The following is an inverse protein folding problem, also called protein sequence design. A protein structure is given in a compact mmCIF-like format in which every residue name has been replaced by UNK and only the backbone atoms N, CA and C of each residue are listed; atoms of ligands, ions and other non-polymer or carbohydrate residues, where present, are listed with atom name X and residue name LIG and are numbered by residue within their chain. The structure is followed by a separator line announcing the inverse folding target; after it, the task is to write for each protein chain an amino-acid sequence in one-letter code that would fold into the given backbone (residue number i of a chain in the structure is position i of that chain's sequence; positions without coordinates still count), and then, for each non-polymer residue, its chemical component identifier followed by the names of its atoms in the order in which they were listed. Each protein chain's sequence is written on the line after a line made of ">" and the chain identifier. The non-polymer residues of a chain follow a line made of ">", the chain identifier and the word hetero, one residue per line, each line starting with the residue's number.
data_IF_677516423054
#
_entry.id   IF_677516423054
#
_cell.length_a   1.000
_cell.length_b   1.000
_cell.length_c   1.000
_cell.angle_alpha   90.00
_cell.angle_beta   90.00
_cell.angle_gamma   90.00
#
_symmetry.space_group_name_H-M   'P 1'
#
loop_
_entity.id
_entity.type
_entity.pdbx_description
1 polymer ?
#
# COMPACT_ATOMS: atom_id res chain seq x y z
N UNK A 1 -9.63 22.88 -25.16
CA UNK A 1 -9.06 23.42 -23.70
C UNK A 1 -9.80 22.02 -23.09
N UNK A 2 -8.60 21.94 -21.92
CA UNK A 2 -9.26 20.26 -21.03
C UNK A 2 -8.75 21.12 -19.63
N UNK A 3 -10.85 21.19 -19.36
CA UNK A 3 -11.55 20.73 -17.99
C UNK A 3 -10.70 19.91 -16.73
N UNK A 4 -10.21 20.14 -16.38
CA UNK A 4 -9.25 19.72 -15.39
C UNK A 4 -9.86 20.12 -13.70
N UNK A 5 -10.75 19.99 -13.51
CA UNK A 5 -11.15 20.42 -12.06
C UNK A 5 -11.45 18.78 -11.84
N UNK A 6 -9.57 18.18 -11.53
CA UNK A 6 -9.73 17.24 -10.32
C UNK A 6 -10.06 17.96 -9.06
N UNK A 7 -10.90 17.67 -8.30
CA UNK A 7 -11.24 18.31 -6.71
C UNK A 7 -10.13 18.32 -5.74
N UNK A 8 -9.81 19.52 -5.31
CA UNK A 8 -8.41 19.17 -4.44
C UNK A 8 -9.32 18.73 -3.34
N UNK A 9 -8.17 18.22 -2.67
CA UNK A 9 -8.28 17.18 -1.53
C UNK A 9 -8.36 17.99 -0.61
N UNK A 10 -9.58 17.54 -0.16
CA UNK A 10 -10.28 18.34 1.16
C UNK A 10 -8.90 18.14 2.37
N UNK A 11 -9.36 19.63 2.54
CA UNK A 11 -8.55 19.54 4.36
C UNK A 11 -8.87 18.70 5.40
N UNK A 12 -7.51 17.96 5.91
CA UNK A 12 -8.09 16.77 6.62
C UNK A 12 -8.56 17.25 7.88
N UNK A 13 -9.75 17.02 8.91
CA UNK A 13 -10.23 17.20 10.18
C UNK A 13 -9.13 17.18 11.29
N UNK A 14 -9.65 18.27 12.26
CA UNK A 14 -8.69 18.79 13.28
C UNK A 14 -8.11 17.53 14.26
N UNK A 15 -9.02 16.30 14.43
CA UNK A 15 -8.50 15.09 14.94
C UNK A 15 -7.45 14.33 14.77
N UNK A 16 -7.23 14.38 13.07
CA UNK A 16 -6.69 13.14 12.42
C UNK A 16 -5.00 14.32 12.40
N UNK A 17 -5.25 15.27 12.09
CA UNK A 17 -3.88 16.54 12.44
C UNK A 17 -3.35 16.62 13.81
N UNK A 18 -4.28 16.55 14.69
CA UNK A 18 -3.95 16.62 16.20
C UNK A 18 -3.12 15.03 16.37
N UNK A 19 -3.41 14.41 16.39
CA UNK A 19 -2.98 12.80 15.81
C UNK A 19 -1.72 12.51 15.62
N UNK A 20 -1.06 13.13 14.18
CA UNK A 20 0.00 12.94 13.43
C UNK A 20 0.83 14.05 14.73
N UNK A 21 0.58 15.09 14.96
CA UNK A 21 1.45 16.68 15.51
C UNK A 21 1.67 15.51 17.17
N UNK A 22 0.62 15.17 17.53
CA UNK A 22 1.26 14.59 18.88
C UNK A 22 2.07 12.98 18.64
N UNK A 23 1.88 12.11 17.28
CA UNK A 23 2.69 11.06 17.30
C UNK A 23 3.62 11.96 17.06
N UNK A 24 4.07 12.80 16.41
CA UNK A 24 5.71 13.45 16.07
C UNK A 24 6.23 13.92 17.19
N UNK A 25 5.51 14.59 17.94
CA UNK A 25 6.65 15.06 18.98
C UNK A 25 6.98 13.92 20.41
N UNK A 26 5.94 12.94 20.54
CA UNK A 26 6.40 11.92 20.88
C UNK A 26 7.63 10.97 20.35
N UNK A 27 7.45 10.84 18.90
CA UNK A 27 8.53 10.23 18.26
C UNK A 27 9.83 10.80 18.26
N UNK A 28 9.84 11.92 17.95
CA UNK A 28 10.88 12.89 18.23
C UNK A 28 11.31 13.00 19.18
N UNK A 29 10.95 13.12 20.59
CA UNK A 29 11.89 12.77 22.08
C UNK A 29 11.82 11.32 21.83
N UNK A 30 11.62 10.31 21.49
CA UNK A 30 11.32 9.02 21.65
C UNK A 30 13.10 8.54 21.28
N UNK A 31 13.89 9.34 19.80
CA UNK A 31 14.58 9.06 19.29
C UNK A 31 15.46 9.90 19.07
N UNK A 32 15.53 11.02 20.22
CA UNK A 32 16.42 11.94 20.49
C UNK A 32 17.31 12.36 19.66
N UNK A 33 16.52 13.04 18.55
CA UNK A 33 16.59 13.98 17.64
C UNK A 33 16.63 15.44 18.23
N UNK A 34 16.37 15.68 18.90
CA UNK A 34 17.13 17.10 19.97
C UNK A 34 17.90 17.24 20.46
N UNK A 35 18.51 16.11 21.06
CA UNK A 35 19.67 16.11 20.98
C UNK A 35 20.83 16.91 20.45
N UNK A 36 22.16 17.22 21.41
CA UNK A 36 22.77 18.14 20.17
C UNK A 36 24.01 17.08 19.24
N UNK A 37 24.11 16.12 19.36
CA UNK A 37 24.52 14.78 19.12
C UNK A 37 23.81 13.61 18.95
N UNK A 38 23.65 13.24 17.73
CA UNK A 38 22.51 12.23 17.38
C UNK A 38 23.04 10.57 17.76
N UNK A 39 22.38 10.49 18.96
CA UNK A 39 22.50 8.99 19.10
C UNK A 39 23.92 8.68 19.56
N UNK A 40 24.59 9.26 20.67
CA UNK A 40 25.50 9.77 21.36
C UNK A 40 26.78 9.27 20.10
N UNK A 41 26.56 10.15 18.62
CA UNK A 41 27.65 10.30 17.65
C UNK A 41 28.20 12.04 18.30
N UNK A 42 29.39 12.04 17.77
CA UNK A 42 30.06 13.21 17.38
C UNK A 42 29.31 14.45 15.95
N UNK A 43 28.35 13.82 15.43
CA UNK A 43 27.30 14.28 14.70
C UNK A 43 25.99 14.62 15.24
N UNK A 44 25.37 15.62 14.21
CA UNK A 44 24.20 16.61 14.03
C UNK A 44 23.54 15.65 13.51
N UNK A 45 22.00 15.05 13.09
CA UNK A 45 21.28 14.48 12.37
C UNK A 45 21.71 15.01 11.02
N UNK A 46 21.45 16.13 10.64
CA UNK A 46 21.92 16.57 9.35
C UNK A 46 23.49 16.21 8.80
N UNK A 47 24.46 16.44 9.79
CA UNK A 47 26.05 15.68 9.42
C UNK A 47 25.24 14.38 8.85
N UNK A 48 25.20 13.26 10.05
CA UNK A 48 24.78 12.11 9.70
C UNK A 48 24.16 11.75 8.48
N UNK A 49 23.20 12.01 8.47
CA UNK A 49 22.11 11.88 6.77
C UNK A 49 23.15 12.71 6.04
N UNK A 50 24.07 13.87 5.52
CA UNK A 50 24.84 13.94 4.80
C UNK A 50 25.33 12.98 4.54
N UNK A 51 26.52 12.56 5.28
CA UNK A 51 27.55 11.11 5.49
C UNK A 51 26.92 10.47 5.17
N UNK A 52 25.89 9.84 5.55
CA UNK A 52 24.86 8.94 4.60
C UNK A 52 24.67 8.95 3.24
N UNK A 53 24.23 9.92 2.63
CA UNK A 53 24.06 10.16 1.16
C UNK A 53 25.48 9.97 0.86
N UNK A 54 26.77 10.76 1.20
CA UNK A 54 28.05 10.25 0.75
C UNK A 54 28.67 8.91 0.37
N UNK A 55 28.28 8.28 1.10
CA UNK A 55 28.60 6.58 1.32
C UNK A 55 27.88 5.75 0.50
N UNK A 56 26.74 5.98 0.39
CA UNK A 56 26.08 5.08 -0.22
C UNK A 56 25.72 5.19 -1.74
N UNK A 57 26.08 6.24 -2.03
CA UNK A 57 25.71 6.82 -3.55
C UNK A 57 27.52 7.20 -4.19
N UNK A 58 26.85 6.46 -5.68
CA UNK A 58 28.35 6.77 -6.39
C UNK A 58 29.36 7.89 -6.52
N UNK A 59 29.53 8.83 -6.25
CA UNK A 59 30.41 10.20 -6.13
C UNK A 59 29.48 10.93 -6.58
N UNK A 60 28.83 11.74 -5.12
CA UNK A 60 27.19 12.21 -5.43
C UNK A 60 28.03 13.47 -5.96
N UNK A 61 27.12 14.34 -6.64
CA UNK A 61 27.18 16.10 -6.40
C UNK A 61 26.81 16.75 -5.44
N UNK A 62 27.41 17.87 -4.91
CA UNK A 62 27.26 18.62 -3.41
C UNK A 62 25.76 19.00 -3.65
N UNK A 63 25.50 19.35 -4.59
CA UNK A 63 23.77 19.96 -5.05
C UNK A 63 23.10 19.28 -5.35
N UNK A 64 22.78 17.82 -5.33
CA UNK A 64 22.30 16.83 -5.27
C UNK A 64 21.98 16.28 -3.76
N UNK A 65 22.84 16.22 -2.91
CA UNK A 65 22.58 16.64 -1.54
C UNK A 65 22.07 17.63 -0.80
N UNK A 66 22.19 18.81 -0.98
CA UNK A 66 21.63 19.83 -1.07
C UNK A 66 20.26 19.68 -0.96
N UNK A 67 19.49 19.16 -2.39
CA UNK A 67 18.40 19.34 -2.57
C UNK A 67 17.87 17.73 -2.25
N UNK A 68 17.95 16.65 -1.95
CA UNK A 68 17.69 15.56 -1.45
C UNK A 68 17.02 15.68 0.07
N UNK A 69 18.28 16.66 0.77
CA UNK A 69 18.02 16.71 2.20
C UNK A 69 17.52 18.21 2.47
N UNK A 70 17.08 18.73 1.73
CA UNK A 70 16.22 19.94 1.54
C UNK A 70 16.95 20.92 2.22
N UNK A 71 18.20 21.14 2.21
CA UNK A 71 19.53 22.02 2.53
C UNK A 71 19.96 22.93 2.14
N UNK A 72 19.86 24.76 2.17
CA UNK A 72 20.65 25.65 1.48
C UNK A 72 21.96 25.18 1.55
N UNK A 73 22.23 25.01 0.33
CA UNK A 73 23.86 25.17 -0.71
C UNK A 73 24.47 26.07 0.52
N UNK A 74 24.36 27.30 1.15
CA UNK A 74 25.71 27.31 2.31
C UNK A 74 25.42 26.60 3.48
N UNK A 75 24.80 26.21 4.04
CA UNK A 75 24.88 25.70 5.04
C UNK A 75 25.20 24.24 5.20
N UNK A 76 25.15 23.35 3.91
CA UNK A 76 25.76 22.15 3.36
C UNK A 76 27.29 22.47 2.90
N UNK A 77 28.00 23.56 2.09
CA UNK A 77 29.10 23.86 1.85
C UNK A 77 30.18 23.92 3.78
N UNK A 78 29.52 24.55 4.46
CA UNK A 78 29.94 24.19 5.58
C UNK A 78 30.04 22.90 6.21
N UNK A 79 29.12 22.17 6.15
CA UNK A 79 28.71 20.60 6.97
C UNK A 79 29.96 19.79 5.91
N UNK A 80 30.21 19.88 4.87
CA UNK A 80 31.12 19.77 3.51
C UNK A 80 32.44 19.95 4.11
N UNK A 81 32.87 21.38 4.74
CA UNK A 81 34.24 22.01 4.95
C UNK A 81 34.77 21.21 6.25
N UNK A 82 33.72 21.54 7.17
CA UNK A 82 34.11 20.61 8.40
C UNK A 82 34.55 19.11 7.92
N UNK A 83 33.66 18.15 7.50
CA UNK A 83 34.00 16.74 6.77
C UNK A 83 35.34 16.44 6.51
N UNK A 84 35.50 17.67 5.39
CA UNK A 84 36.93 17.35 4.86
C UNK A 84 37.93 18.20 5.21
N UNK A 85 37.79 18.97 6.26
CA UNK A 85 39.07 19.17 7.25
C UNK A 85 39.10 17.97 8.53
N UNK A 86 37.82 17.06 8.69
CA UNK A 86 38.12 16.46 9.52
C UNK A 86 38.48 14.81 9.17
N UNK A 87 38.67 14.78 7.59
CA UNK A 87 39.32 13.75 7.03
C UNK A 87 38.46 12.84 6.58
N UNK A 88 37.00 13.72 6.39
CA UNK A 88 35.76 12.18 6.57
C UNK A 88 35.72 11.86 5.25
N UNK A 89 35.61 13.08 4.19
CA UNK A 89 35.81 12.83 2.80
C UNK A 89 36.69 13.75 2.27
N UNK A 90 36.63 13.41 0.49
CA UNK A 90 37.04 14.63 -0.18
C UNK A 90 36.53 14.86 -1.30
N UNK A 91 36.87 15.70 -1.99
CA UNK A 91 36.20 16.66 -2.88
C UNK A 91 37.06 16.74 -4.18
N UNK A 92 36.14 16.22 -5.57
CA UNK A 92 37.05 16.47 -6.63
C UNK A 92 36.26 17.26 -7.91
N UNK A 93 36.75 18.07 -8.37
CA UNK A 93 36.24 18.47 -9.52
C UNK A 93 35.67 17.75 -10.48
N UNK A 94 34.13 17.79 -10.96
CA UNK A 94 33.87 16.74 -12.05
C UNK A 94 34.67 16.77 -13.38
N UNK A 95 35.52 16.09 -13.60
CA UNK A 95 36.10 15.78 -15.24
C UNK A 95 34.61 15.98 -16.46
N UNK A 96 33.62 15.79 -16.24
CA UNK A 96 32.31 16.01 -17.28
C UNK A 96 31.61 17.75 -17.07
N UNK A 97 31.64 17.68 -16.21
CA UNK A 97 31.43 19.50 -15.28
C UNK A 97 31.87 19.96 -14.75
N UNK A 98 32.42 20.96 -15.14
CA UNK A 98 33.39 21.72 -14.18
C UNK A 98 33.23 22.41 -12.89
N UNK A 99 31.91 22.70 -13.29
CA UNK A 99 30.92 23.33 -11.54
C UNK A 99 30.81 22.54 -10.65
N UNK A 100 30.55 21.01 -11.29
CA UNK A 100 30.55 20.32 -10.05
C UNK A 100 31.35 19.49 -9.50
N UNK A 101 31.36 19.76 -7.88
CA UNK A 101 31.79 19.12 -7.04
C UNK A 101 31.41 17.81 -6.69
N UNK A 102 32.50 16.53 -6.96
CA UNK A 102 31.91 15.16 -6.52
C UNK A 102 32.67 15.19 -5.23
N UNK A 103 31.59 13.88 -4.87
CA UNK A 103 32.01 13.89 -3.59
C UNK A 103 32.41 12.37 -2.76
N UNK A 104 33.01 12.19 -2.31
CA UNK A 104 33.83 10.84 -1.69
C UNK A 104 33.82 10.13 -0.21
N UNK A 105 33.64 9.44 0.79
CA UNK A 105 33.80 9.56 1.57
C UNK A 105 35.06 8.27 1.64
N UNK A 106 35.99 9.43 3.17
CA UNK A 106 37.34 8.38 2.66
C UNK A 106 37.09 7.19 3.62
N UNK A 107 38.32 6.32 4.11
CA UNK A 107 38.13 5.63 4.90
C UNK A 107 37.50 5.55 6.32
N UNK A 108 38.60 6.59 6.76
CA UNK A 108 38.14 7.31 7.86
C UNK A 108 37.25 7.79 8.15
N UNK A 109 36.27 8.38 7.22
CA UNK A 109 34.63 8.67 7.04
C UNK A 109 33.71 7.78 6.91
N UNK A 110 33.66 6.33 6.07
CA UNK A 110 33.56 5.14 6.53
C UNK A 110 33.37 4.60 7.79
N UNK A 111 34.42 4.13 8.53
CA UNK A 111 34.78 3.90 10.00
C UNK A 111 33.83 4.64 11.01
N UNK A 112 34.06 6.18 10.60
CA UNK A 112 32.90 6.89 11.81
C UNK A 112 31.40 6.98 11.51
N UNK A 113 31.42 6.51 9.87
CA UNK A 113 29.39 6.39 9.90
C UNK A 113 29.10 5.16 10.13
N UNK A 114 30.43 3.86 10.20
CA UNK A 114 29.98 2.18 10.92
C UNK A 114 29.57 2.67 12.12
N UNK A 115 30.31 3.20 13.20
CA UNK A 115 30.39 3.76 14.20
C UNK A 115 28.96 4.16 14.54
N UNK A 116 28.67 5.32 13.92
CA UNK A 116 27.30 5.96 14.25
C UNK A 116 25.92 4.85 13.49
N UNK A 117 26.45 4.29 12.91
CA UNK A 117 25.10 3.49 12.64
C UNK A 117 25.25 2.09 13.77
N UNK A 118 26.08 1.90 14.15
CA UNK A 118 26.15 0.66 14.75
C UNK A 118 25.09 1.29 16.47
N UNK A 119 25.61 2.60 16.66
CA UNK A 119 25.13 3.08 17.72
C UNK A 119 23.47 3.38 17.41
N UNK A 120 23.14 3.87 16.14
CA UNK A 120 21.95 4.36 16.09
C UNK A 120 20.90 2.47 15.64
N UNK A 121 21.20 2.36 15.24
CA UNK A 121 21.66 0.38 15.59
C UNK A 121 20.86 -0.26 16.62
N UNK A 122 21.84 0.15 17.56
CA UNK A 122 21.63 -0.14 19.01
C UNK A 122 20.18 0.18 20.21
N UNK A 123 20.53 1.52 19.53
CA UNK A 123 19.01 2.47 20.24
C UNK A 123 17.85 1.97 19.91
N UNK A 124 18.03 2.13 18.69
CA UNK A 124 16.74 0.99 18.22
C UNK A 124 16.57 -0.10 18.64
N UNK A 125 17.45 -0.99 18.38
CA UNK A 125 17.10 -2.10 19.07
C UNK A 125 16.94 -2.21 20.94
N UNK A 126 17.14 -1.50 21.65
CA UNK A 126 16.72 -1.51 22.83
C UNK A 126 15.43 -0.74 23.11
N UNK A 127 15.16 0.36 22.25
CA UNK A 127 13.68 0.43 22.14
C UNK A 127 12.82 -0.60 21.68
N UNK A 128 13.39 -1.58 21.01
CA UNK A 128 12.09 -2.79 20.20
C UNK A 128 12.12 -3.51 21.39
N UNK A 129 13.32 -3.85 22.31
CA UNK A 129 13.53 -5.03 22.99
C UNK A 129 12.72 -4.96 24.71
N UNK A 130 12.36 -4.16 24.61
CA UNK A 130 11.38 -3.45 25.83
C UNK A 130 9.72 -4.33 25.74
N UNK A 131 9.67 -4.72 23.79
CA UNK A 131 8.39 -4.89 23.51
C UNK A 131 8.45 -6.45 23.73
N UNK A 132 7.09 -7.19 23.90
CA UNK A 132 7.17 -8.40 23.10
C UNK A 132 7.10 -8.90 21.60
N UNK A 133 7.74 -9.74 20.93
CA UNK A 133 7.65 -9.69 19.52
C UNK A 133 6.92 -9.67 18.84
N UNK A 134 5.42 -9.71 19.21
CA UNK A 134 4.45 -9.37 18.34
C UNK A 134 4.49 -8.20 18.29
N UNK A 135 4.42 -7.42 19.62
CA UNK A 135 4.23 -5.91 18.93
C UNK A 135 5.56 -5.19 18.37
N UNK A 136 7.11 -5.67 18.97
CA UNK A 136 8.12 -5.13 17.92
C UNK A 136 7.18 -5.61 16.04
N UNK A 137 7.00 -6.30 15.68
CA UNK A 137 6.43 -6.13 14.47
C UNK A 137 5.17 -5.62 14.03
N UNK A 138 4.19 -5.04 14.97
CA UNK A 138 3.27 -4.68 14.82
C UNK A 138 3.89 -3.42 14.61
N UNK A 139 5.15 -2.66 15.32
CA UNK A 139 5.60 -1.34 15.53
C UNK A 139 6.22 -0.95 13.97
N UNK A 140 7.07 -2.22 13.54
CA UNK A 140 7.51 -1.76 12.43
C UNK A 140 6.40 -2.50 11.31
N UNK A 141 5.42 -2.79 11.25
CA UNK A 141 4.75 -2.76 10.05
C UNK A 141 3.54 -1.27 10.20
N UNK A 142 3.54 -0.83 11.07
CA UNK A 142 2.95 0.30 11.70
C UNK A 142 4.03 1.44 11.14
N UNK A 143 5.37 1.93 10.77
CA UNK A 143 6.40 2.48 10.34
C UNK A 143 6.12 2.61 8.87
N UNK A 144 6.06 1.14 8.46
CA UNK A 144 6.25 1.24 6.85
C UNK A 144 4.68 1.34 6.25
N UNK A 145 3.68 1.04 6.99
CA UNK A 145 2.32 1.68 6.60
C UNK A 145 2.41 3.38 6.99
N UNK A 146 3.05 3.83 7.42
CA UNK A 146 3.03 5.64 7.49
C UNK A 146 4.05 5.67 6.12
N UNK A 147 5.39 5.02 6.23
CA UNK A 147 6.36 5.39 5.15
C UNK A 147 5.49 5.65 3.91
N UNK A 148 5.00 4.47 3.22
CA UNK A 148 4.66 4.16 2.23
C UNK A 148 3.00 4.86 2.16
N UNK A 149 2.53 5.48 3.05
CA UNK A 149 1.25 6.72 2.86
C UNK A 149 1.88 8.12 2.56
N UNK A 150 2.91 8.18 2.78
CA UNK A 150 3.88 9.48 3.09
C UNK A 150 4.75 9.83 2.13
N UNK A 151 5.18 8.55 1.19
CA UNK A 151 6.35 8.42 0.24
C UNK A 151 5.56 9.32 -0.72
N UNK A 152 6.07 10.12 -1.21
CA UNK A 152 5.97 10.50 -2.89
C UNK A 152 6.07 9.54 -4.09
N UNK A 153 7.14 8.54 -3.73
CA UNK A 153 7.16 7.14 -4.00
C UNK A 153 6.35 6.34 -3.95
N UNK A 154 5.05 6.47 -5.11
CA UNK A 154 4.14 4.93 -5.39
C UNK A 154 5.22 4.12 -6.13
N UNK A 155 6.22 3.22 -5.97
CA UNK A 155 6.79 1.88 -6.55
C UNK A 155 5.25 1.53 -7.25
N UNK A 156 5.17 0.88 -8.67
CA UNK A 156 4.33 0.15 -9.04
C UNK A 156 4.49 -1.37 -8.45
N UNK A 157 4.59 -1.17 -7.19
CA UNK A 157 4.33 -2.75 -6.42
C UNK A 157 3.43 -3.73 -7.10
N UNK A 158 3.21 -4.62 -7.64
CA UNK A 158 2.18 -5.64 -8.27
C UNK A 158 1.68 -6.17 -7.09
N UNK A 159 0.49 -6.42 -6.80
CA UNK A 159 -0.46 -6.84 -6.27
C UNK A 159 -0.20 -8.57 -6.27
N UNK A 160 -0.11 -9.33 -5.80
CA UNK A 160 -0.23 -10.80 -6.31
C UNK A 160 -1.68 -11.26 -5.82
N UNK A 161 -2.04 -12.85 -6.59
CA UNK A 161 -3.23 -13.53 -6.65
C UNK A 161 -2.96 -14.45 -5.90
N UNK A 162 -3.43 -15.07 -4.61
CA UNK A 162 -3.08 -16.12 -4.42
C UNK A 162 -4.68 -17.14 -3.74
N UNK A 163 -4.65 -18.08 -3.59
CA UNK A 163 -5.78 -19.19 -3.08
C UNK A 163 -5.93 -18.52 -1.17
N UNK A 164 -7.21 -18.47 -1.15
CA UNK A 164 -7.44 -18.41 0.23
C UNK A 164 -6.75 -19.00 1.24
N UNK A 165 -6.35 -18.23 2.31
CA UNK A 165 -5.78 -19.51 3.98
C UNK A 165 -6.50 -19.00 4.89
N UNK A 166 -6.33 -20.10 5.82
CA UNK A 166 -7.55 -19.65 7.21
C UNK A 166 -7.30 -18.55 7.63
N UNK A 167 -8.68 -17.74 7.88
CA UNK A 167 -8.76 -16.63 8.46
C UNK A 167 -9.65 -15.77 7.09
N UNK A 168 -9.48 -15.93 5.72
CA UNK A 168 -9.74 -14.91 4.65
C UNK A 168 -10.73 -15.08 4.54
N UNK A 169 -11.65 -16.15 4.54
CA UNK A 169 -13.30 -16.48 4.39
C UNK A 169 -14.29 -15.51 5.48
N UNK A 170 -13.53 -15.30 6.69
CA UNK A 170 -13.67 -14.84 7.78
C UNK A 170 -13.88 -13.12 7.57
N UNK A 171 -12.60 -12.81 7.14
CA UNK A 171 -11.94 -11.65 6.30
C UNK A 171 -13.15 -11.36 5.33
N UNK A 172 -13.28 -11.67 4.22
CA UNK A 172 -14.36 -11.74 3.44
C UNK A 172 -15.62 -11.23 4.06
N UNK A 173 -16.08 -11.69 4.49
CA UNK A 173 -17.42 -11.83 4.97
C UNK A 173 -17.52 -10.44 5.77
N UNK A 174 -16.62 -10.06 6.97
CA UNK A 174 -16.39 -9.06 7.45
C UNK A 174 -16.44 -7.50 6.80
N UNK A 175 -15.67 -7.90 6.05
CA UNK A 175 -15.22 -6.44 5.10
C UNK A 175 -16.13 -6.24 3.99
N UNK A 176 -16.94 -7.10 3.80
CA UNK A 176 -17.90 -6.98 2.73
C UNK A 176 -19.00 -6.41 3.54
N UNK A 177 -19.43 -6.85 4.80
CA UNK A 177 -20.38 -6.14 5.96
C UNK A 177 -20.06 -4.44 6.03
N UNK A 178 -18.94 -4.53 6.70
CA UNK A 178 -18.23 -3.20 6.84
C UNK A 178 -18.03 -2.26 5.88
N UNK A 179 -17.57 -2.38 4.92
CA UNK A 179 -17.66 -1.81 3.38
C UNK A 179 -19.44 -0.85 2.82
N UNK A 180 -20.15 -2.01 2.66
CA UNK A 180 -21.17 -2.09 1.92
C UNK A 180 -22.31 -1.34 2.77
N UNK A 181 -22.18 -1.77 4.29
CA UNK A 181 -23.18 -1.34 5.20
C UNK A 181 -22.37 0.41 5.75
N UNK A 182 -21.15 0.72 5.65
CA UNK A 182 -20.89 2.25 5.66
C UNK A 182 -21.05 3.09 4.54
N UNK A 183 -20.55 2.30 3.25
CA UNK A 183 -20.79 3.14 1.89
C UNK A 183 -22.10 3.57 1.21
N UNK A 184 -22.74 2.17 1.95
CA UNK A 184 -24.40 2.37 0.85
C UNK A 184 -25.40 1.86 1.78
N UNK A 185 -25.26 2.15 3.19
CA UNK A 185 -26.24 1.56 4.50
C UNK A 185 -26.68 0.18 4.34
N UNK A 186 -26.21 -0.74 3.59
CA UNK A 186 -26.73 -2.15 3.33
C UNK A 186 -26.51 -2.85 4.84
N UNK A 187 -27.61 -3.45 5.57
CA UNK A 187 -28.06 -3.87 6.57
C UNK A 187 -27.50 -5.30 6.66
N UNK A 188 -27.18 -6.03 8.10
CA UNK A 188 -27.24 -7.29 8.45
C UNK A 188 -28.07 -8.50 7.49
N UNK A 189 -28.66 -8.50 6.83
CA UNK A 189 -29.27 -9.21 5.96
C UNK A 189 -27.95 -9.96 4.47
N UNK A 190 -27.97 -8.73 4.22
CA UNK A 190 -26.53 -8.52 3.06
C UNK A 190 -25.22 -9.48 3.72
N UNK A 191 -24.57 -8.91 5.29
CA UNK A 191 -23.25 -9.47 5.42
C UNK A 191 -23.99 -11.22 5.48
N UNK A 192 -24.88 -11.61 5.86
CA UNK A 192 -25.79 -13.11 6.14
C UNK A 192 -26.04 -13.80 5.19
N UNK A 193 -25.75 -12.70 3.93
CA UNK A 193 -25.85 -13.30 2.47
C UNK A 193 -24.02 -13.60 2.01
N UNK A 194 -23.45 -12.72 2.39
CA UNK A 194 -21.90 -13.25 2.48
C UNK A 194 -21.52 -14.44 3.22
N UNK A 195 -21.84 -14.23 4.40
CA UNK A 195 -21.73 -15.29 5.15
C UNK A 195 -21.88 -16.90 4.48
N UNK A 196 -23.50 -16.74 3.91
CA UNK A 196 -24.10 -18.35 2.97
C UNK A 196 -23.40 -18.40 1.99
N UNK A 197 -22.84 -17.80 0.96
CA UNK A 197 -22.00 -17.98 -0.01
C UNK A 197 -20.33 -18.31 0.65
N UNK A 198 -19.81 -17.79 1.39
CA UNK A 198 -18.93 -17.94 1.76
C UNK A 198 -18.49 -19.14 2.33
N UNK A 199 -19.43 -19.91 2.99
CA UNK A 199 -19.70 -21.07 4.38
C UNK A 199 -20.07 -22.22 2.76
N UNK A 200 -20.99 -22.17 1.59
CA UNK A 200 -21.35 -22.54 0.59
C UNK A 200 -19.92 -22.94 -0.15
N UNK A 201 -19.36 -22.18 -0.27
CA UNK A 201 -17.92 -22.40 -0.91
C UNK A 201 -16.79 -23.07 -0.19
N UNK A 202 -16.46 -23.17 0.96
CA UNK A 202 -15.85 -23.82 1.59
C UNK A 202 -16.30 -25.10 2.36
N UNK A 203 -17.63 -25.52 2.38
CA UNK A 203 -18.14 -26.79 2.46
C UNK A 203 -17.84 -27.42 1.49
N UNK A 204 -18.67 -27.38 -0.16
CA UNK A 204 -19.09 -27.78 -1.05
C UNK A 204 -17.74 -27.56 -2.35
N UNK A 205 -17.08 -26.82 -2.07
CA UNK A 205 -15.76 -26.75 -3.38
C UNK A 205 -16.49 -27.15 -4.36
N UNK A 206 -15.61 -27.53 -5.60
CA UNK A 206 -15.46 -28.66 -6.35
C UNK A 206 -14.02 -27.38 -7.51
N UNK A 207 -12.69 -27.42 -6.68
CA UNK A 207 -11.91 -27.19 -7.30
C UNK A 207 -11.44 -27.16 -9.21
N UNK A 208 -11.70 -27.89 -9.46
CA UNK A 208 -12.83 -28.31 -11.02
C UNK A 208 -13.16 -27.57 -11.47
N UNK A 209 -14.00 -26.41 -10.74
CA UNK A 209 -15.31 -25.73 -11.70
C UNK A 209 -15.30 -24.42 -11.26
N UNK A 210 -14.80 -24.50 -9.63
CA UNK A 210 -15.02 -22.91 -8.68
C UNK A 210 -13.50 -22.95 -7.79
N UNK A 211 -13.29 -21.79 -7.93
CA UNK A 211 -12.29 -21.21 -7.82
C UNK A 211 -11.83 -19.84 -6.70
N UNK A 212 -11.86 -19.27 -5.78
CA UNK A 212 -11.62 -18.29 -4.89
C UNK A 212 -9.87 -17.64 -5.12
N UNK A 213 -10.27 -16.08 -5.00
CA UNK A 213 -8.83 -15.66 -5.01
C UNK A 213 -8.83 -14.17 -3.85
N UNK A 214 -8.05 -14.29 -3.54
CA UNK A 214 -7.35 -12.98 -2.51
C UNK A 214 -6.30 -12.26 -2.96
N UNK A 215 -6.72 -10.98 -3.62
CA UNK A 215 -5.68 -9.71 -3.66
C UNK A 215 -4.64 -9.82 -2.78
N UNK A 216 -3.47 -9.88 -2.84
CA UNK A 216 -2.43 -8.98 -1.46
C UNK A 216 -1.73 -8.70 -1.92
N UNK A 217 -1.26 -7.33 -1.53
CA UNK A 217 -0.71 -5.73 -1.39
C UNK A 217 0.07 -5.44 -0.45
N UNK A 218 1.41 -5.47 -0.29
CA UNK A 218 2.45 -5.33 0.78
C UNK A 218 2.09 -6.47 1.78
N UNK A 219 1.62 -7.34 1.63
CA UNK A 219 1.32 -8.29 2.84
C UNK A 219 -0.18 -8.30 3.47
N UNK A 220 -0.81 -7.18 3.31
CA UNK A 220 -2.12 -6.80 3.29
C UNK A 220 -3.14 -7.54 1.97
N UNK A 221 -4.17 -8.11 2.84
CA UNK A 221 -5.94 -8.29 1.92
C UNK A 221 -6.30 -7.50 1.50
N UNK A 222 -6.14 -7.19 -0.31
CA UNK A 222 -6.18 -5.83 -0.93
C UNK A 222 -7.43 -6.27 -1.62
N UNK A 223 -8.08 -7.36 -2.20
CA UNK A 223 -9.48 -7.35 -2.68
C UNK A 223 -9.50 -9.61 -2.69
N UNK A 224 -11.00 -9.58 -2.47
CA UNK A 224 -11.36 -10.87 -3.12
C UNK A 224 -12.60 -11.08 -4.37
N UNK A 225 -12.46 -12.00 -4.86
CA UNK A 225 -13.49 -12.23 -5.95
C UNK A 225 -13.85 -14.01 -5.68
N UNK A 226 -14.71 -14.72 -5.81
CA UNK A 226 -15.78 -15.42 -6.25
C UNK A 226 -16.16 -16.15 -7.24
N UNK A 227 -15.45 -17.51 -8.13
CA UNK A 227 -16.10 -17.96 -8.79
C UNK A 227 -16.80 -19.55 -8.58
N UNK A 228 -17.90 -19.28 -8.32
CA UNK A 228 -18.77 -20.85 -8.33
C UNK A 228 -19.31 -21.11 -9.18
N UNK A 229 -19.60 -22.49 -9.67
CA UNK A 229 -20.89 -22.68 -10.30
C UNK A 229 -22.55 -22.68 -9.94
N UNK A 230 -22.71 -22.19 -10.99
CA UNK A 230 -24.23 -21.98 -10.56
C UNK A 230 -25.11 -22.90 -11.59
N UNK A 231 -24.72 -23.51 -13.26
CA UNK A 231 -25.25 -24.89 -13.52
C UNK A 231 -23.76 -26.00 -14.63
N UNK A 232 -24.11 -26.77 -15.19
CA UNK A 232 -23.27 -27.29 -16.08
C UNK A 232 -22.41 -26.25 -16.90
N UNK A 233 -22.52 -25.75 -17.19
CA UNK A 233 -22.51 -24.77 -18.06
C UNK A 233 -22.20 -23.25 -17.65
N UNK A 234 -22.34 -22.65 -16.73
CA UNK A 234 -22.57 -21.67 -16.52
C UNK A 234 -21.77 -21.97 -14.85
N UNK A 235 -21.09 -20.54 -15.09
CA UNK A 235 -20.11 -20.07 -13.68
C UNK A 235 -21.05 -18.43 -13.47
N UNK A 236 -20.79 -18.42 -12.55
CA UNK A 236 -20.99 -17.47 -11.56
C UNK A 236 -19.75 -16.45 -10.61
N UNK A 237 -19.63 -15.38 -10.92
CA UNK A 237 -18.78 -14.27 -10.09
C UNK A 237 -19.80 -13.97 -9.41
N UNK A 238 -18.86 -13.74 -8.03
CA UNK A 238 -19.33 -13.96 -6.22
C UNK A 238 -18.21 -13.00 -5.30
N UNK A 239 -19.11 -11.91 -4.56
CA UNK A 239 -18.41 -11.41 -3.56
C UNK A 239 -16.95 -10.96 -4.16
N UNK A 240 -17.21 -9.90 -5.05
CA UNK A 240 -16.31 -8.80 -5.83
C UNK A 240 -15.69 -7.83 -4.54
N UNK A 241 -14.97 -8.05 -3.89
CA UNK A 241 -14.34 -6.68 -3.20
C UNK A 241 -13.14 -6.25 -3.54
N UNK A 242 -12.41 -4.58 -3.92
CA UNK A 242 -11.36 -4.27 -3.81
C UNK A 242 -11.13 -2.99 -2.68
N UNK A 243 -10.79 -3.47 -1.28
CA UNK A 243 -10.53 -2.03 -0.46
C UNK A 243 -10.13 -1.12 -0.61
N UNK A 244 -10.54 0.09 0.11
CA UNK A 244 -10.51 1.38 -0.34
C UNK A 244 -9.03 1.75 -1.03
N UNK A 245 -8.26 1.60 0.03
CA UNK A 245 -6.95 1.99 -0.11
C UNK A 245 -5.89 1.55 -1.21
N UNK A 246 -6.96 -0.03 -2.14
CA UNK A 246 -5.94 -0.60 -3.53
C UNK A 246 -6.69 -0.04 -4.61
N UNK A 247 -8.61 0.54 -4.65
CA UNK A 247 -8.88 1.20 -5.83
C UNK A 247 -7.65 1.78 -6.75
N UNK A 248 -7.89 1.62 -7.84
CA UNK A 248 -7.12 2.60 -8.99
C UNK A 248 -6.20 1.83 -9.54
N UNK A 249 -5.51 0.47 -8.72
CA UNK A 249 -4.40 -0.23 -9.76
C UNK A 249 -4.31 -1.44 -10.20
N UNK A 250 -5.93 -1.46 -10.71
CA UNK A 250 -6.48 -2.36 -11.87
C UNK A 250 -6.55 -3.91 -10.91
N UNK A 251 -6.69 -3.93 -9.70
CA UNK A 251 -6.98 -5.39 -9.10
C UNK A 251 -8.39 -5.81 -9.17
N UNK A 252 -9.78 -4.98 -9.37
CA UNK A 252 -10.83 -5.42 -9.60
C UNK A 252 -10.73 -5.96 -11.25
N UNK A 253 -10.04 -5.96 -11.83
CA UNK A 253 -10.02 -5.62 -13.34
C UNK A 253 -9.72 -7.40 -13.71
N UNK A 254 -7.99 -7.49 -13.10
CA UNK A 254 -7.39 -8.85 -13.08
C UNK A 254 -7.90 -9.59 -12.04
N UNK A 255 -8.71 -9.93 -10.88
CA UNK A 255 -9.70 -10.77 -10.25
C UNK A 255 -10.74 -10.88 -11.28
N UNK A 256 -11.22 -10.20 -11.96
CA UNK A 256 -12.32 -10.55 -12.88
C UNK A 256 -11.85 -11.45 -14.31
N UNK A 257 -10.62 -10.81 -14.75
CA UNK A 257 -10.28 -11.43 -15.73
C UNK A 257 -9.76 -13.08 -15.59
N UNK A 258 -9.27 -13.27 -14.14
CA UNK A 258 -8.44 -14.70 -13.93
C UNK A 258 -10.09 -15.59 -13.67
N UNK A 259 -11.00 -15.25 -13.17
CA UNK A 259 -12.17 -15.65 -13.18
C UNK A 259 -12.92 -16.13 -14.59
N UNK A 260 -12.73 -15.15 -15.59
CA UNK A 260 -13.44 -15.61 -16.87
C UNK A 260 -12.53 -16.57 -17.04
N UNK A 261 -10.88 -16.59 -17.38
CA UNK A 261 -9.79 -17.47 -17.96
C UNK A 261 -9.77 -19.00 -17.33
N UNK A 262 -10.35 -18.86 -15.81
CA UNK A 262 -10.43 -20.33 -15.39
C UNK A 262 -11.98 -20.54 -15.68
N UNK A 263 -13.30 -19.96 -15.90
CA UNK A 263 -13.75 -20.41 -16.53
C UNK A 263 -13.95 -20.83 -17.52
N UNK A 264 -12.93 -21.00 -18.61
CA UNK A 264 -13.02 -20.70 -19.93
C UNK A 264 -11.92 -22.40 -19.77
N UNK A 265 -11.18 -22.51 -18.94
CA UNK A 265 -10.08 -23.32 -18.84
C UNK A 265 -11.36 -24.70 -18.41
N UNK A 266 -12.04 -24.33 -17.44
CA UNK A 266 -12.74 -24.95 -16.49
C UNK A 266 -14.07 -25.81 -17.35
N UNK A 267 -14.22 -25.29 -18.90
CA UNK A 267 -14.93 -25.84 -19.48
C UNK A 267 -16.60 -24.87 -19.28
N UNK A 268 -16.19 -23.99 -18.72
CA UNK A 268 -17.83 -23.55 -19.00
C UNK A 268 -18.03 -22.63 -20.43
N UNK A 269 -19.50 -22.54 -21.12
CA UNK A 269 -19.64 -21.49 -22.01
C UNK A 269 -20.38 -20.36 -21.74
N UNK A 270 -20.70 -19.94 -20.35
CA UNK A 270 -21.14 -18.53 -19.07
C UNK A 270 -20.63 -18.46 -18.43
N UNK A 271 -20.51 -17.21 -18.01
CA UNK A 271 -20.22 -16.33 -16.34
C UNK A 271 -21.32 -15.42 -16.53
N UNK A 272 -21.99 -15.27 -15.72
CA UNK A 272 -23.13 -14.64 -15.26
C UNK A 272 -22.49 -13.90 -13.82
N UNK A 273 -23.38 -13.10 -13.57
CA UNK A 273 -22.64 -12.23 -11.98
C UNK A 273 -23.98 -11.30 -12.06
N UNK A 274 -24.52 -11.48 -10.34
CA UNK A 274 -25.35 -10.40 -9.94
C UNK A 274 -24.78 -9.55 -8.98
N UNK A 275 -25.02 -7.92 -9.31
CA UNK A 275 -24.24 -6.39 -8.98
C UNK A 275 -25.70 -5.95 -8.48
N UNK A 276 -25.17 -4.48 -8.62
CA UNK A 276 -26.24 -3.00 -8.29
C UNK A 276 -26.24 -2.24 -8.86
N UNK A 277 -27.08 -1.49 -9.64
CA UNK A 277 -26.78 -0.02 -10.39
C UNK A 277 -25.82 1.10 -9.47
N UNK A 278 -25.66 0.67 -8.33
CA UNK A 278 -24.94 1.96 -7.80
C UNK A 278 -23.47 1.92 -7.48
N UNK A 279 -23.13 0.04 -7.79
CA UNK A 279 -22.09 0.05 -7.86
C UNK A 279 -20.88 0.38 -9.12
N UNK A 280 -21.18 1.72 -9.72
CA UNK A 280 -20.78 2.05 -11.09
C UNK A 280 -19.26 1.98 -11.03
N UNK A 281 -18.10 1.84 -10.41
CA UNK A 281 -16.89 0.78 -10.35
C UNK A 281 -16.78 -0.53 -10.88
N UNK A 282 -17.70 -1.21 -10.14
CA UNK A 282 -17.82 -2.73 -10.39
C UNK A 282 -18.30 -2.62 -11.94
N UNK A 283 -19.57 -2.34 -12.50
CA UNK A 283 -20.09 -2.21 -13.41
C UNK A 283 -19.27 -1.80 -14.82
N UNK A 284 -18.07 -0.95 -14.65
CA UNK A 284 -17.24 -0.74 -15.62
C UNK A 284 -16.18 -1.44 -15.96
N UNK A 285 -15.92 -2.14 -14.86
CA UNK A 285 -15.10 -3.69 -15.34
C UNK A 285 -15.83 -4.67 -15.58
N UNK A 286 -17.05 -4.96 -15.22
CA UNK A 286 -17.72 -5.63 -15.89
C UNK A 286 -17.98 -5.56 -17.36
N UNK A 287 -18.46 -4.78 -17.96
CA UNK A 287 -18.44 -3.68 -19.18
C UNK A 287 -17.31 -4.00 -20.33
N UNK A 288 -15.94 -3.16 -19.39
CA UNK A 288 -14.46 -3.69 -19.95
C UNK A 288 -14.31 -5.25 -20.75
N UNK A 289 -14.84 -6.22 -19.06
CA UNK A 289 -14.10 -7.10 -19.55
C UNK A 289 -15.60 -7.82 -20.37
N UNK A 290 -16.35 -7.22 -20.99
CA UNK A 290 -17.17 -7.52 -22.09
C UNK A 290 -18.72 -8.33 -21.21
N UNK A 291 -18.81 -8.09 -20.44
CA UNK A 291 -20.31 -8.62 -19.74
C UNK A 291 -21.49 -7.65 -20.18
N UNK A 292 -22.61 -8.22 -20.65
CA UNK A 292 -23.65 -7.80 -20.67
C UNK A 292 -24.46 -7.62 -19.47
N UNK A 293 -25.74 -6.53 -19.65
CA UNK A 293 -26.70 -6.21 -18.73
C UNK A 293 -27.97 -7.26 -19.49
N UNK A 294 -28.52 -8.60 -18.62
CA UNK A 294 -29.29 -9.11 -19.07
C UNK A 294 -30.46 -8.74 -18.60
N UNK A 295 -30.76 -8.45 -17.22
CA UNK A 295 -31.75 -8.57 -16.42
C UNK A 295 -31.78 -7.41 -15.37
N UNK A 296 -32.32 -6.87 -14.53
CA UNK A 296 -32.80 -5.75 -13.41
C UNK A 296 -34.07 -5.87 -13.12
N UNK A 297 -33.77 -5.75 -11.72
CA UNK A 297 -34.94 -6.02 -10.36
C UNK A 297 -34.45 -5.33 -9.02
N UNK A 298 -35.70 -3.68 -9.21
CA UNK A 298 -35.90 -3.22 -7.89
C UNK A 298 -36.14 -4.38 -6.68
N UNK A 299 -35.61 -4.44 -5.10
CA UNK A 299 -35.47 -4.78 -4.31
C UNK A 299 -35.20 -3.62 -3.03
N UNK A 300 -35.10 -4.54 -1.72
CA UNK A 300 -34.92 -3.21 -0.63
C UNK A 300 -34.38 -4.26 0.26
N UNK A 301 -34.24 -5.71 0.02
CA UNK A 301 -33.98 -6.79 1.28
C UNK A 301 -32.79 -6.06 1.94
N UNK A 302 -31.95 -4.88 2.14
CA UNK A 302 -30.79 -4.74 2.61
C UNK A 302 -31.46 -3.43 3.06
N UNK A 303 -32.16 -2.84 2.82
CA UNK A 303 -32.24 -1.55 3.36
C UNK A 303 -33.36 -0.28 3.21
N UNK A 304 -32.07 0.47 2.08
CA UNK A 304 -32.89 1.28 1.13
C UNK A 304 -32.61 0.79 0.04
N UNK A 305 -33.77 1.17 -1.09
CA UNK A 305 -33.96 0.25 -2.13
C UNK A 305 -33.17 0.86 -3.44
N UNK A 306 -32.93 -0.49 -3.41
CA UNK A 306 -32.02 -0.82 -4.98
C UNK A 306 -32.15 -1.64 -6.03
N UNK A 307 -31.64 -1.44 -7.11
CA UNK A 307 -32.14 -2.19 -8.74
C UNK A 307 -30.44 -3.09 -8.17
N UNK A 308 -31.07 -4.62 -8.77
CA UNK A 308 -30.38 -5.53 -8.46
C UNK A 308 -30.13 -5.48 -10.37
N UNK A 309 -28.42 -6.10 -10.52
CA UNK A 309 -28.32 -5.93 -11.80
C UNK A 309 -28.11 -7.24 -12.11
N UNK A 310 -28.42 -8.24 -13.35
CA UNK A 310 -27.51 -9.48 -13.56
C UNK A 310 -26.91 -9.05 -15.07
N UNK A 311 -25.62 -10.08 -14.85
CA UNK A 311 -24.74 -9.00 -16.13
C UNK A 311 -24.20 -11.18 -16.52
N UNK A 312 -24.36 -11.19 -18.07
CA UNK A 312 -23.78 -12.15 -18.32
C UNK A 312 -22.69 -11.89 -19.46
N UNK A 313 -21.50 -12.99 -19.95
CA UNK A 313 -20.81 -12.92 -20.42
C UNK A 313 -20.53 -14.10 -21.69
N UNK A 314 -20.44 -14.87 -22.24
CA UNK A 314 -20.31 -15.89 -23.46
C UNK A 314 -18.71 -16.19 -23.47
N UNK A 315 -18.58 -17.15 -23.23
CA UNK A 315 -17.27 -17.50 -23.27
C UNK A 315 -16.07 -17.79 -24.34
#
# INVERSE_FOLDING_TARGET
>A
MPDTDAPTPAFPPADRIDAVRAFNRFYTQRIGVLEAHYQASPFSLTEARALYEIIHRDHPAAGEIARDLGLDNGYLSRILSRFEKDGLIRREVSKTDGRQTLLSATARGRRQYETLEAATRRGIGEMLAALPDSAQQDVAAAMDTIRRALSDDTPAVPFILRAPAPGDFGWIVARHGEIYGRDYGWLGPFEGLCARIAADFVEKHDPRRERCWIAERDGARAGSIFLMKDSDETARIRLLLVEPWARGHGIGERLTQECIAFARAAGYRHVTLWTHSILTSARRIYQRAGFTLTATKPHSDWGPEIVGETWDLKL
#
